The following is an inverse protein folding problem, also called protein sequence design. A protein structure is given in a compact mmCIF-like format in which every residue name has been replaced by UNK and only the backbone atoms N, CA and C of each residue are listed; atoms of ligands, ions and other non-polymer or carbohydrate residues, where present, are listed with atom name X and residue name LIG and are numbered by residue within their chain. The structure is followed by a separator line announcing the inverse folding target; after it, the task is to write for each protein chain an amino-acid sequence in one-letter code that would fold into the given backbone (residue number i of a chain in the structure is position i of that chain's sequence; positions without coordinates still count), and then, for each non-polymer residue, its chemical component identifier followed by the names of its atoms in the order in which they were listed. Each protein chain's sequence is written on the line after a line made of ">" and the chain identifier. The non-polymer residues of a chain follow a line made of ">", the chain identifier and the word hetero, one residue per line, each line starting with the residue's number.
data_IF_570410666942
#
_entry.id   IF_570410666942
#
_cell.length_a   1.000
_cell.length_b   1.000
_cell.length_c   1.000
_cell.angle_alpha   90.00
_cell.angle_beta   90.00
_cell.angle_gamma   90.00
#
_symmetry.space_group_name_H-M   'P 1'
#
loop_
_entity.id
_entity.type
_entity.pdbx_description
1 polymer ?
#
# COMPACT_ATOMS: atom_id res chain seq x y z
N UNK A 1 2.05 31.02 -18.32
CA UNK A 1 3.42 31.14 -18.01
C UNK A 1 3.18 29.29 -17.61
N UNK A 2 4.75 28.77 -17.97
CA UNK A 2 4.95 27.79 -17.75
C UNK A 2 5.37 27.64 -16.40
N UNK A 3 5.21 26.23 -15.90
CA UNK A 3 5.59 25.61 -14.39
C UNK A 3 7.18 25.19 -14.51
N UNK A 4 8.14 25.64 -15.28
CA UNK A 4 9.66 25.61 -15.69
C UNK A 4 10.07 26.61 -15.13
N UNK A 5 9.73 26.87 -14.21
CA UNK A 5 10.79 28.31 -13.38
C UNK A 5 11.00 28.20 -12.10
N UNK A 6 10.86 26.68 -11.36
CA UNK A 6 10.78 26.86 -9.90
C UNK A 6 12.17 25.63 -9.86
N UNK A 7 12.47 24.78 -10.71
CA UNK A 7 13.23 23.92 -10.94
C UNK A 7 14.71 25.02 -10.34
N UNK A 8 15.17 25.46 -11.61
CA UNK A 8 16.51 26.30 -11.41
C UNK A 8 16.53 27.70 -10.38
N UNK A 9 15.92 27.85 -9.40
CA UNK A 9 16.41 28.68 -8.15
C UNK A 9 16.71 28.04 -6.99
N UNK A 10 15.66 26.52 -6.98
CA UNK A 10 16.11 25.45 -5.94
C UNK A 10 16.76 24.28 -6.03
N UNK A 11 17.14 23.76 -7.29
CA UNK A 11 18.37 23.05 -7.52
C UNK A 11 20.00 23.66 -7.08
N UNK A 12 19.85 24.37 -6.83
CA UNK A 12 21.22 24.52 -6.33
C UNK A 12 21.51 24.07 -5.21
N UNK A 13 20.44 24.45 -3.69
CA UNK A 13 21.01 24.44 -2.46
C UNK A 13 20.49 23.22 -1.76
N UNK A 14 20.16 21.91 -2.68
CA UNK A 14 19.97 20.41 -2.29
C UNK A 14 20.66 19.66 -2.64
N UNK A 15 22.11 20.27 -3.05
CA UNK A 15 23.00 19.60 -3.71
C UNK A 15 23.78 18.55 -1.87
N UNK A 16 23.51 18.81 -1.00
CA UNK A 16 24.29 18.44 0.01
C UNK A 16 23.22 18.12 1.22
N UNK A 17 22.01 18.00 0.90
CA UNK A 17 20.88 17.91 2.12
C UNK A 17 21.51 16.12 2.45
N UNK A 18 21.42 15.84 3.65
CA UNK A 18 21.25 14.58 4.67
C UNK A 18 20.48 13.60 3.86
N UNK A 19 20.31 12.11 3.78
CA UNK A 19 19.66 10.97 3.29
C UNK A 19 18.15 11.57 3.64
N UNK A 20 17.69 11.69 4.96
CA UNK A 20 16.66 12.43 5.49
C UNK A 20 15.43 13.38 5.06
N UNK A 21 16.76 14.50 4.54
CA UNK A 21 16.05 15.81 4.20
C UNK A 21 15.71 15.59 2.40
N UNK A 22 16.41 14.49 1.63
CA UNK A 22 16.16 14.42 0.02
C UNK A 22 15.03 13.10 0.17
N UNK A 23 14.86 12.16 0.98
CA UNK A 23 13.34 11.83 1.49
C UNK A 23 12.23 12.28 1.56
N UNK A 24 11.98 13.26 2.18
CA UNK A 24 11.21 14.46 2.56
C UNK A 24 10.88 15.23 0.86
N UNK A 25 11.71 15.64 0.13
CA UNK A 25 11.73 16.08 -1.17
C UNK A 25 11.40 15.33 -1.69
N UNK A 26 12.11 14.32 -1.91
CA UNK A 26 11.20 13.17 -2.80
C UNK A 26 9.53 12.49 -2.44
N UNK A 27 9.19 12.11 -0.87
CA UNK A 27 7.75 12.34 -0.47
C UNK A 27 7.14 13.83 -1.04
N UNK A 28 7.26 14.71 -0.99
CA UNK A 28 6.93 15.86 -1.36
C UNK A 28 6.64 15.95 -2.99
N UNK A 29 7.39 15.94 -3.56
CA UNK A 29 7.62 15.87 -5.06
C UNK A 29 6.69 14.31 -5.70
N UNK A 30 6.40 13.23 -5.09
CA UNK A 30 5.57 12.43 -5.80
C UNK A 30 4.36 12.28 -5.41
N UNK A 31 3.83 13.81 -4.96
CA UNK A 31 2.47 13.98 -4.71
C UNK A 31 1.73 14.30 -6.18
N UNK A 32 2.80 15.55 -6.76
CA UNK A 32 2.37 16.30 -7.91
C UNK A 32 2.35 15.10 -8.82
N UNK A 33 3.43 14.71 -8.85
CA UNK A 33 3.26 13.10 -10.48
C UNK A 33 2.05 12.39 -9.91
N UNK A 34 1.99 11.64 -8.64
CA UNK A 34 0.57 10.54 -8.66
C UNK A 34 -1.14 11.55 -8.25
N UNK A 35 -1.15 12.53 -8.17
CA UNK A 35 -2.21 12.92 -7.86
C UNK A 35 -2.72 14.55 -8.93
N UNK A 36 -3.54 14.07 -10.02
CA UNK A 36 -3.79 14.89 -11.10
C UNK A 36 -4.79 16.34 -10.04
N UNK A 37 -4.92 16.17 -8.76
CA UNK A 37 -5.85 17.37 -7.59
C UNK A 37 -4.63 18.15 -7.04
N UNK A 38 -3.51 18.05 -7.47
CA UNK A 38 -2.20 18.71 -6.41
C UNK A 38 -2.00 20.02 -7.29
N UNK A 39 -2.88 21.03 -7.53
CA UNK A 39 -2.44 22.27 -8.45
C UNK A 39 -1.43 23.33 -7.78
N UNK A 40 -1.13 23.09 -6.70
CA UNK A 40 -0.56 23.98 -6.08
C UNK A 40 0.26 23.42 -4.57
N UNK A 41 1.89 24.55 -4.71
CA UNK A 41 2.42 23.61 -3.78
C UNK A 41 2.02 23.74 -1.89
N UNK A 42 1.40 24.17 -1.70
CA UNK A 42 0.63 25.69 -0.43
C UNK A 42 -0.27 24.71 -0.07
N UNK A 43 -0.92 23.85 -1.58
CA UNK A 43 -2.11 22.68 -1.14
C UNK A 43 -1.54 22.00 -0.37
N UNK A 44 -0.21 21.47 -1.14
CA UNK A 44 0.17 20.01 -0.61
C UNK A 44 1.17 20.41 0.98
N UNK A 45 1.13 21.39 1.06
CA UNK A 45 1.95 21.37 1.86
C UNK A 45 1.05 22.12 3.91
N UNK A 46 -0.15 22.48 2.80
CA UNK A 46 -1.08 23.10 4.25
C UNK A 46 -2.48 22.06 4.51
N UNK A 47 -2.79 20.67 3.37
CA UNK A 47 -4.02 20.23 3.74
C UNK A 47 -3.75 19.03 2.66
N UNK A 48 -2.52 18.13 2.88
CA UNK A 48 -2.30 16.78 2.32
C UNK A 48 -2.11 16.25 4.04
N UNK A 49 -3.12 15.22 4.76
CA UNK A 49 -2.96 14.89 5.72
C UNK A 49 -1.57 13.39 5.69
N UNK A 50 -1.47 12.77 4.62
CA UNK A 50 -1.08 11.36 3.92
C UNK A 50 0.55 12.04 4.29
N UNK A 51 1.11 13.14 3.74
CA UNK A 51 2.56 13.97 3.83
C UNK A 51 2.60 14.40 5.31
N UNK A 52 1.40 15.15 5.75
CA UNK A 52 1.83 15.69 7.68
C UNK A 52 2.28 14.39 8.01
N UNK A 53 1.43 12.96 8.44
CA UNK A 53 2.16 11.56 8.70
C UNK A 53 3.02 10.93 8.52
N UNK A 54 3.75 11.57 7.02
CA UNK A 54 4.88 10.74 6.93
C UNK A 54 5.86 11.82 7.49
N UNK A 55 6.04 13.77 7.43
CA UNK A 55 6.62 14.14 8.10
C UNK A 55 6.89 13.80 9.57
N UNK A 56 5.73 13.92 10.46
CA UNK A 56 5.71 13.51 11.80
C UNK A 56 6.08 11.95 11.91
N UNK A 57 6.07 11.16 11.25
CA UNK A 57 6.96 10.04 11.45
C UNK A 57 8.13 9.97 10.67
N UNK A 58 8.72 10.39 10.16
CA UNK A 58 10.32 10.93 10.11
C UNK A 58 10.80 11.08 11.25
N UNK A 59 10.12 12.37 11.63
CA UNK A 59 10.37 12.63 12.96
C UNK A 59 11.01 11.27 14.39
N UNK A 60 9.14 11.18 14.15
CA UNK A 60 9.53 9.88 15.65
C UNK A 60 10.05 8.80 15.00
N UNK A 61 10.73 8.57 14.21
CA UNK A 61 11.46 7.05 13.37
C UNK A 61 13.07 7.44 13.67
N UNK A 62 13.01 9.18 13.23
CA UNK A 62 14.47 9.48 13.75
C UNK A 62 14.89 9.33 14.94
N UNK A 63 13.95 9.95 16.24
CA UNK A 63 13.94 9.70 17.65
C UNK A 63 14.12 7.91 18.11
N UNK A 64 13.35 7.43 17.46
CA UNK A 64 13.21 5.82 17.74
C UNK A 64 14.66 5.26 17.47
N UNK A 65 14.88 5.56 16.68
CA UNK A 65 16.36 4.81 16.18
C UNK A 65 17.88 5.71 16.95
N UNK A 66 17.48 6.87 17.74
CA UNK A 66 18.54 7.10 18.75
C UNK A 66 17.89 6.98 20.19
N UNK A 67 16.69 5.81 20.15
CA UNK A 67 16.34 5.12 21.64
C UNK A 67 16.06 5.57 22.35
N UNK A 68 15.25 7.08 22.11
CA UNK A 68 14.19 7.68 22.48
C UNK A 68 13.18 6.98 23.07
N UNK A 69 12.40 6.76 24.21
CA UNK A 69 11.72 5.73 25.05
C UNK A 69 10.08 6.52 24.42
N UNK A 70 10.15 7.91 24.96
CA UNK A 70 8.63 8.04 25.03
C UNK A 70 8.40 8.90 24.10
N UNK A 71 9.28 10.02 23.68
CA UNK A 71 8.67 10.72 22.34
C UNK A 71 8.22 10.26 21.20
N UNK A 72 8.68 9.31 20.19
CA UNK A 72 8.36 9.07 19.44
C UNK A 72 6.86 8.14 19.49
N UNK A 73 6.68 7.03 20.09
CA UNK A 73 4.98 7.18 20.19
C UNK A 73 4.19 8.16 20.42
N UNK A 74 4.26 8.72 21.29
CA UNK A 74 3.55 10.33 21.81
C UNK A 74 3.72 11.10 20.67
N UNK A 75 4.35 11.31 19.45
CA UNK A 75 4.16 12.12 18.39
C UNK A 75 3.54 11.30 16.96
N UNK A 76 3.78 9.59 17.44
CA UNK A 76 2.59 8.92 16.48
C UNK A 76 1.07 9.01 16.77
N UNK A 77 1.36 9.31 17.93
CA UNK A 77 0.09 9.55 18.52
C UNK A 77 -1.23 10.85 17.83
N UNK A 78 0.46 11.72 18.69
CA UNK A 78 -0.27 13.44 17.65
C UNK A 78 -0.59 13.26 16.39
N UNK A 79 0.18 12.57 15.51
CA UNK A 79 0.53 12.03 13.89
C UNK A 79 -1.30 11.90 13.52
N UNK A 80 -1.59 10.82 14.27
CA UNK A 80 -2.44 9.62 14.64
C UNK A 80 -3.79 10.98 15.00
N UNK A 81 -3.91 11.61 15.40
CA UNK A 81 -4.95 12.78 16.14
C UNK A 81 -5.29 13.79 15.08
N UNK A 82 -3.78 13.97 14.60
CA UNK A 82 -3.96 15.29 13.43
C UNK A 82 -4.54 15.13 12.02
N UNK A 83 -4.15 13.93 12.29
CA UNK A 83 -4.51 12.99 10.17
C UNK A 83 -5.19 11.74 10.12
N UNK A 84 -5.69 11.37 11.39
CA UNK A 84 -6.00 10.00 11.15
C UNK A 84 -5.05 9.26 10.63
N UNK A 85 -4.29 9.15 10.29
CA UNK A 85 -3.14 7.69 9.87
C UNK A 85 -2.57 7.67 11.08
N UNK A 86 -2.52 6.73 11.61
CA UNK A 86 -1.31 5.92 12.65
C UNK A 86 -0.09 4.83 12.09
N UNK A 87 1.31 5.40 12.26
CA UNK A 87 2.09 4.75 11.60
C UNK A 87 2.88 4.46 13.10
N UNK A 88 3.51 3.54 12.99
CA UNK A 88 4.17 2.90 14.15
C UNK A 88 5.58 3.53 13.57
N UNK A 89 6.26 4.61 15.13
CA UNK A 89 7.61 4.66 15.04
C UNK A 89 8.63 3.58 14.40
N UNK A 90 8.94 2.39 14.76
CA UNK A 90 9.37 1.10 14.40
C UNK A 90 9.65 1.11 13.24
N UNK A 91 8.21 1.60 12.50
CA UNK A 91 8.16 0.79 10.83
C UNK A 91 9.59 1.38 10.38
N UNK A 92 9.33 0.82 8.92
CA UNK A 92 10.69 1.03 8.10
C UNK A 92 10.04 1.27 6.49
N UNK A 93 9.82 2.84 6.60
CA UNK A 93 9.24 3.68 5.48
C UNK A 93 10.08 3.99 4.29
N UNK A 94 10.00 3.51 3.32
CA UNK A 94 11.17 4.03 2.25
C UNK A 94 10.61 5.62 1.76
N UNK A 95 11.18 6.21 0.74
CA UNK A 95 11.32 7.44 -0.22
C UNK A 95 10.14 7.38 -1.17
N UNK A 96 9.52 8.12 -1.00
CA UNK A 96 8.16 8.86 -1.92
C UNK A 96 6.70 7.42 -1.88
N UNK A 97 7.01 7.46 -0.68
CA UNK A 97 5.52 6.71 -0.62
C UNK A 97 4.77 8.39 -0.38
N UNK A 98 3.51 7.48 -0.97
CA UNK A 98 2.11 8.59 -0.85
C UNK A 98 1.34 7.72 -0.21
N UNK A 99 0.85 8.20 0.45
CA UNK A 99 -0.48 8.58 1.06
C UNK A 99 -1.94 8.92 1.02
N UNK A 100 -2.75 8.24 -0.02
CA UNK A 100 -4.17 9.20 -0.27
C UNK A 100 -5.03 9.45 0.34
N UNK A 101 -5.66 9.91 0.62
CA UNK A 101 -7.10 9.95 1.14
C UNK A 101 -6.88 9.23 2.82
N UNK A 102 -5.59 9.32 3.32
CA UNK A 102 -5.50 8.04 4.13
C UNK A 102 -5.69 8.12 5.39
N UNK A 103 -7.06 8.91 5.95
CA UNK A 103 -7.84 8.21 6.72
C UNK A 103 -8.13 6.93 6.97
N UNK A 104 -7.77 6.53 8.09
CA UNK A 104 -7.86 4.92 8.71
C UNK A 104 -6.62 3.90 8.02
N UNK A 105 -5.57 4.88 7.77
CA UNK A 105 -4.85 3.64 7.45
C UNK A 105 -3.53 3.63 8.91
N UNK A 106 -3.10 2.33 8.91
CA UNK A 106 -2.85 1.80 10.17
C UNK A 106 -1.54 0.88 9.95
N UNK A 107 -0.31 1.42 10.44
CA UNK A 107 1.21 0.54 9.77
C UNK A 107 1.65 0.29 11.13
N UNK A 108 1.59 -1.14 11.13
CA UNK A 108 2.13 -1.51 12.29
C UNK A 108 3.60 -1.55 12.89
N UNK A 109 4.27 -1.73 13.63
CA UNK A 109 5.49 -1.82 14.46
C UNK A 109 6.38 -2.34 13.58
N UNK A 110 6.66 -3.54 12.80
CA UNK A 110 7.65 -4.24 12.18
C UNK A 110 7.13 -4.10 11.06
N UNK A 111 6.36 -3.15 9.97
CA UNK A 111 6.26 -2.92 8.73
C UNK A 111 7.04 -2.80 8.02
N UNK A 112 7.31 -3.28 6.89
CA UNK A 112 8.20 -2.49 5.89
C UNK A 112 7.55 -2.45 4.91
N UNK A 113 7.64 -0.85 4.38
CA UNK A 113 7.17 -0.43 2.84
C UNK A 113 8.26 -0.12 2.34
N UNK A 114 8.31 -0.39 0.99
CA UNK A 114 9.12 0.17 0.37
C UNK A 114 9.38 1.33 -0.28
N UNK A 115 9.94 1.70 -1.45
CA UNK A 115 10.10 2.92 -2.11
C UNK A 115 9.09 3.29 -3.01
N UNK A 116 8.15 4.44 -3.34
CA UNK A 116 7.05 4.89 -4.25
C UNK A 116 5.99 3.83 -3.74
N UNK A 117 5.81 3.54 -2.73
CA UNK A 117 4.32 2.94 -2.62
C UNK A 117 3.47 3.49 -2.66
N UNK A 118 1.78 3.19 -2.93
CA UNK A 118 1.03 3.92 -3.45
C UNK A 118 -0.57 3.32 -1.96
N UNK A 119 -0.71 3.69 -0.94
CA UNK A 119 -1.68 3.68 0.21
C UNK A 119 -2.66 4.55 -0.21
N UNK A 120 -3.45 4.03 0.22
CA UNK A 120 -5.38 4.80 0.17
C UNK A 120 -5.75 4.42 1.54
N UNK A 121 -6.69 4.82 1.63
CA UNK A 121 -7.58 5.09 2.95
C UNK A 121 -7.74 3.86 3.31
N UNK A 122 -8.30 4.00 4.65
CA UNK A 122 -8.24 2.46 5.43
C UNK A 122 -7.55 1.10 5.36
N UNK A 123 -6.35 1.17 4.60
CA UNK A 123 -5.84 0.50 5.02
C UNK A 123 -5.35 -0.01 6.10
N UNK A 124 -4.56 -1.78 6.18
CA UNK A 124 -3.91 -1.68 7.25
C UNK A 124 -2.91 -2.76 6.99
N UNK A 125 -2.19 -2.64 7.24
CA UNK A 125 -0.56 -3.41 7.53
C UNK A 125 -0.09 -3.84 8.64
N UNK A 126 -1.03 -5.17 9.38
CA UNK A 126 -1.56 -5.61 10.59
C UNK A 126 -0.60 -7.25 11.17
N UNK A 127 -0.85 -7.35 11.74
CA UNK A 127 -0.18 -8.66 12.55
C UNK A 127 -1.82 -9.50 12.80
N UNK A 128 -1.47 -10.84 12.76
CA UNK A 128 -2.18 -12.12 12.63
C UNK A 128 -2.37 -12.38 14.14
N UNK A 129 -1.35 -12.41 14.95
CA UNK A 129 -1.54 -12.30 16.33
C UNK A 129 -0.87 -12.21 17.50
N UNK A 130 -0.49 -12.74 18.26
CA UNK A 130 0.45 -12.26 19.50
C UNK A 130 1.97 -12.31 19.78
N UNK A 131 2.25 -13.11 17.75
CA UNK A 131 3.42 -13.36 18.29
C UNK A 131 4.44 -12.15 18.23
N UNK A 132 5.67 -12.28 18.85
CA UNK A 132 6.30 -11.11 19.04
C UNK A 132 7.93 -11.28 17.99
N UNK A 133 8.33 -10.02 17.87
CA UNK A 133 9.25 -10.36 16.83
C UNK A 133 8.68 -9.65 15.41
N UNK A 134 8.84 -10.09 14.03
CA UNK A 134 8.60 -9.68 12.72
C UNK A 134 7.13 -10.50 12.42
N UNK A 135 6.04 -9.01 12.75
CA UNK A 135 4.82 -9.89 12.29
C UNK A 135 4.02 -9.17 11.49
N UNK A 136 4.22 -8.07 10.93
CA UNK A 136 3.03 -7.46 9.79
C UNK A 136 4.20 -7.35 8.62
N UNK A 137 3.37 -7.12 7.53
CA UNK A 137 3.79 -6.91 6.55
C UNK A 137 5.36 -6.34 5.98
N UNK A 138 5.11 -6.99 4.83
CA UNK A 138 6.79 -6.13 3.92
C UNK A 138 6.57 -6.22 2.64
N UNK A 139 5.91 -4.79 2.14
CA UNK A 139 5.91 -4.13 1.07
C UNK A 139 6.84 -4.25 -0.14
N UNK A 140 7.70 -4.56 -0.96
CA UNK A 140 8.27 -4.15 -2.30
C UNK A 140 8.10 -2.50 -2.84
N UNK A 141 9.05 -2.57 -3.94
CA UNK A 141 8.73 -1.19 -4.28
C UNK A 141 7.62 -1.09 -5.59
N UNK A 142 6.69 0.34 -5.56
CA UNK A 142 5.81 0.63 -6.12
C UNK A 142 5.03 0.12 -6.51
N UNK A 143 4.31 -0.56 -5.01
CA UNK A 143 3.08 -1.62 -4.32
C UNK A 143 1.99 -0.39 -4.57
N UNK A 144 1.27 -0.96 -5.00
CA UNK A 144 -0.25 0.13 -4.78
C UNK A 144 -1.22 -0.87 -3.62
N UNK A 145 -1.83 0.02 -2.94
CA UNK A 145 -2.44 -0.88 -2.08
C UNK A 145 -3.88 0.07 -2.05
N UNK A 146 -4.76 -0.71 -2.40
CA UNK A 146 -6.17 -0.09 -2.84
C UNK A 146 -6.84 0.13 -1.18
N UNK A 147 -8.14 0.97 -1.74
CA UNK A 147 -8.44 1.40 -0.14
C UNK A 147 -9.00 0.27 0.53
N UNK A 148 -9.40 0.92 1.85
CA UNK A 148 -9.65 -0.31 2.41
C UNK A 148 -9.22 -2.03 2.73
N UNK A 149 -8.07 -2.18 1.91
CA UNK A 149 -7.44 -3.43 1.99
C UNK A 149 -6.67 -3.73 2.88
N UNK A 150 -6.69 -5.17 3.56
CA UNK A 150 -6.22 -5.67 4.99
C UNK A 150 -4.69 -6.66 4.48
N UNK A 151 -3.97 -6.34 4.60
CA UNK A 151 -2.78 -7.11 4.47
C UNK A 151 -1.61 -7.60 6.48
N UNK A 152 -2.44 -8.54 6.68
CA UNK A 152 -1.94 -9.19 7.72
C UNK A 152 -0.96 -10.57 7.71
N UNK A 153 -0.13 -10.22 8.82
CA UNK A 153 1.16 -10.72 8.80
C UNK A 153 2.12 -10.55 8.35
N UNK A 154 3.61 -11.14 8.99
CA UNK A 154 4.77 -11.54 7.98
C UNK A 154 4.65 -12.07 6.57
N UNK A 155 4.14 -11.37 6.25
CA UNK A 155 4.13 -11.89 4.23
C UNK A 155 4.75 -10.80 3.80
N UNK A 156 5.31 -11.47 2.37
CA UNK A 156 5.94 -10.39 1.26
C UNK A 156 4.80 -10.35 0.35
N UNK A 157 4.94 -8.43 0.30
CA UNK A 157 4.51 -8.51 -1.20
C UNK A 157 5.28 -8.06 -2.70
N UNK A 158 5.29 -8.45 -3.59
CA UNK A 158 6.86 -8.01 -4.35
C UNK A 158 6.29 -7.02 -4.93
N UNK A 159 7.49 -6.54 -5.69
CA UNK A 159 7.75 -5.38 -6.51
C UNK A 159 6.34 -4.85 -6.83
N UNK A 160 5.95 -3.70 -7.63
CA UNK A 160 5.11 -3.50 -8.51
C UNK A 160 3.63 -4.74 -8.45
N UNK A 161 3.63 -4.85 -7.16
CA UNK A 161 2.15 -5.93 -6.76
C UNK A 161 1.15 -4.79 -6.28
N UNK A 162 0.25 -5.29 -6.75
CA UNK A 162 -1.22 -4.49 -6.82
C UNK A 162 -2.16 -5.38 -5.75
N UNK A 163 -3.09 -4.08 -4.83
CA UNK A 163 -3.65 -5.23 -3.67
C UNK A 163 -5.30 -4.56 -4.21
N UNK A 164 -6.22 -5.30 -4.72
CA UNK A 164 -7.47 -4.75 -4.40
C UNK A 164 -8.06 -4.35 -3.46
N UNK A 165 -8.88 -3.01 -3.94
CA UNK A 165 -9.67 -2.23 -2.80
C UNK A 165 -10.61 -3.83 -1.92
N UNK A 166 -10.57 -3.31 -0.73
CA UNK A 166 -11.51 -3.85 0.29
C UNK A 166 -10.83 -5.75 0.67
N UNK A 167 -9.45 -5.97 -0.32
CA UNK A 167 -9.29 -7.35 -0.14
C UNK A 167 -8.36 -7.82 1.39
N UNK A 168 -8.72 -8.97 1.58
CA UNK A 168 -7.77 -9.67 2.90
C UNK A 168 -6.88 -10.27 2.61
N UNK A 169 -5.35 -9.80 2.39
CA UNK A 169 -4.47 -10.37 2.18
C UNK A 169 -3.97 -11.23 3.24
N UNK A 170 -3.33 -12.85 2.98
CA UNK A 170 -3.07 -13.56 4.03
C UNK A 170 -1.97 -14.48 3.71
N UNK A 171 -1.67 -13.88 2.61
CA UNK A 171 -0.15 -14.69 1.79
C UNK A 171 0.53 -13.73 0.74
N UNK A 172 1.26 -14.22 0.68
CA UNK A 172 2.81 -13.68 -0.43
C UNK A 172 1.97 -13.14 -1.37
N UNK A 173 2.15 -12.34 -2.25
CA UNK A 173 1.92 -12.21 -3.67
C UNK A 173 3.24 -11.40 -4.23
N UNK A 174 3.53 -12.44 -5.45
CA UNK A 174 4.58 -12.47 -6.51
C UNK A 174 4.30 -10.90 -6.88
N UNK A 175 6.14 -10.26 -7.31
CA UNK A 175 5.98 -9.46 -7.92
C UNK A 175 5.27 -8.94 -9.26
N UNK A 176 4.55 -7.78 -9.58
CA UNK A 176 3.82 -7.06 -10.79
C UNK A 176 2.91 -8.42 -10.71
N UNK A 177 2.18 -9.15 -9.75
CA UNK A 177 0.59 -9.37 -9.24
C UNK A 177 0.16 -8.54 -8.69
N UNK A 178 -1.69 -8.86 -9.11
CA UNK A 178 -2.95 -8.37 -8.59
C UNK A 178 -3.40 -9.72 -7.22
N UNK A 179 -3.38 -8.90 -6.51
CA UNK A 179 -4.24 -9.93 -5.08
C UNK A 179 -5.48 -9.21 -4.81
N UNK A 180 -6.56 -9.89 -5.05
CA UNK A 180 -7.78 -9.21 -4.65
C UNK A 180 -8.93 -10.56 -4.33
N UNK A 181 -9.68 -9.65 -3.60
CA UNK A 181 -10.69 -10.55 -3.02
C UNK A 181 -11.00 -10.73 -1.19
N UNK A 182 -11.81 -11.76 -0.58
CA UNK A 182 -11.67 -11.99 0.46
C UNK A 182 -11.94 -13.38 1.21
N UNK A 183 -11.06 -14.48 1.36
CA UNK A 183 -9.93 -13.88 1.24
C UNK A 183 -8.96 -13.56 -0.02
N UNK A 184 -8.12 -12.89 -0.05
CA UNK A 184 -7.52 -12.58 -1.47
C UNK A 184 -6.40 -13.58 -2.14
N UNK A 185 -6.96 -13.52 -3.38
CA UNK A 185 -6.72 -14.72 -4.44
C UNK A 185 -5.08 -13.89 -5.05
N UNK A 186 -4.26 -14.67 -5.95
CA UNK A 186 -3.58 -13.74 -6.51
C UNK A 186 -3.79 -13.81 -8.13
N UNK A 187 -4.05 -12.97 -8.83
CA UNK A 187 -4.02 -12.98 -10.29
C UNK A 187 -2.93 -12.33 -11.11
N UNK A 188 -2.23 -13.08 -11.10
CA UNK A 188 -0.88 -13.40 -12.27
C UNK A 188 -1.13 -12.75 -13.65
N UNK A 189 -1.76 -11.67 -14.18
CA UNK A 189 -1.77 -11.43 -15.71
C UNK A 189 0.35 -11.33 -16.13
N UNK A 190 -0.13 -12.14 -17.19
CA UNK A 190 1.48 -12.07 -17.80
C UNK A 190 1.51 -10.95 -18.41
N UNK A 191 1.44 -9.61 -18.17
CA UNK A 191 1.78 -8.73 -18.77
C UNK A 191 0.88 -7.05 -18.57
N UNK A 192 1.47 -6.91 -17.66
CA UNK A 192 0.74 -5.43 -17.16
C UNK A 192 1.59 -4.67 -16.31
N UNK A 193 2.86 -4.36 -16.89
CA UNK A 193 3.92 -3.52 -16.69
C UNK A 193 3.56 -1.72 -16.28
N UNK A 194 2.87 -1.53 -16.60
CA UNK A 194 2.48 -0.15 -16.63
C UNK A 194 0.90 0.06 -16.54
N UNK A 195 -0.25 -0.47 -16.43
CA UNK A 195 -1.80 0.10 -15.92
C UNK A 195 -1.55 0.88 -14.64
N UNK A 196 -2.58 1.33 -14.09
CA UNK A 196 -3.04 2.11 -13.25
C UNK A 196 -3.81 0.92 -12.09
N UNK A 197 -3.91 0.44 -11.38
CA UNK A 197 -4.87 -0.51 -10.06
C UNK A 197 -6.25 -0.04 -10.55
N UNK A 198 -6.77 -0.24 -11.82
CA UNK A 198 -7.96 -0.43 -12.39
C UNK A 198 -8.62 -1.37 -11.48
N UNK A 199 -9.40 -1.08 -11.27
CA UNK A 199 -10.86 -1.80 -10.42
C UNK A 199 -11.70 -2.72 -10.72
N UNK A 200 -11.99 -2.09 -11.90
CA UNK A 200 -13.06 -2.14 -12.66
C UNK A 200 -12.76 -3.62 -13.80
N UNK A 201 -11.48 -3.51 -13.97
CA UNK A 201 -10.93 -4.78 -14.94
C UNK A 201 -10.04 -5.65 -14.18
N UNK A 202 -10.17 -5.74 -12.93
CA UNK A 202 -10.43 -7.02 -11.85
C UNK A 202 -10.77 -8.04 -12.26
N UNK A 203 -10.64 -9.41 -12.49
CA UNK A 203 -11.71 -10.35 -12.50
C UNK A 203 -12.35 -10.73 -11.45
N UNK A 204 -13.50 -11.04 -11.73
CA UNK A 204 -14.32 -11.90 -10.45
C UNK A 204 -13.83 -13.61 -10.08
N UNK A 205 -12.91 -13.41 -9.39
CA UNK A 205 -12.31 -14.94 -8.85
C UNK A 205 -13.22 -15.84 -8.08
N UNK A 206 -14.19 -15.26 -7.61
CA UNK A 206 -15.26 -15.93 -7.39
C UNK A 206 -16.69 -16.79 -8.03
N UNK A 207 -16.89 -15.29 -9.10
CA UNK A 207 -17.83 -15.85 -10.26
C UNK A 207 -17.26 -16.69 -10.81
N UNK A 208 -15.60 -16.77 -11.31
CA UNK A 208 -15.16 -17.99 -11.97
C UNK A 208 -15.06 -19.29 -11.43
N UNK A 209 -14.93 -19.08 -9.87
CA UNK A 209 -14.88 -20.33 -9.41
C UNK A 209 -16.43 -21.46 -9.57
N UNK A 210 -17.78 -20.35 -9.00
CA UNK A 210 -18.52 -20.80 -9.52
C UNK A 210 -19.43 -21.30 -10.94
N UNK A 211 -18.51 -20.74 -11.74
CA UNK A 211 -19.07 -20.90 -13.14
C UNK A 211 -18.46 -22.57 -13.17
N UNK A 212 -17.07 -22.35 -12.91
CA UNK A 212 -16.23 -23.90 -13.29
C UNK A 212 -16.98 -24.97 -12.31
N UNK A 213 -17.54 -24.91 -11.04
CA UNK A 213 -18.53 -25.78 -10.80
C UNK A 213 -19.63 -25.82 -10.83
N UNK A 214 -20.55 -24.76 -11.75
CA UNK A 214 -21.65 -25.20 -12.32
C UNK A 214 -21.36 -26.48 -13.90
N UNK A 215 -20.21 -25.70 -14.38
CA UNK A 215 -19.80 -26.47 -15.57
C UNK A 215 -19.67 -28.02 -15.33
N UNK A 216 -18.90 -27.97 -14.10
CA UNK A 216 -18.62 -29.70 -13.96
C UNK A 216 -19.39 -30.04 -13.39
N UNK A 217 -20.86 -29.77 -12.40
CA UNK A 217 -22.49 -30.33 -12.46
C UNK A 217 -22.70 -30.59 -13.31
N UNK A 218 -23.02 -30.00 -14.31
CA UNK A 218 -23.62 -30.08 -15.15
C UNK A 218 -22.84 -31.25 -16.58
N UNK A 219 -21.88 -31.10 -16.51
CA UNK A 219 -21.22 -33.08 -16.75
C UNK A 219 -20.89 -33.79 -16.18
N UNK A 220 -21.19 -33.71 -14.82
CA UNK A 220 -21.67 -35.26 -14.23
C UNK A 220 -22.80 -35.36 -14.23
N UNK A 221 -24.11 -34.45 -14.27
CA UNK A 221 -25.23 -34.63 -14.84
C UNK A 221 -25.70 -35.38 -15.84
N UNK A 222 -24.93 -35.18 -17.36
CA UNK A 222 -25.07 -35.85 -18.25
C UNK A 222 -24.56 -37.22 -18.50
N UNK A 223 -23.41 -37.59 -17.16
CA UNK A 223 -22.82 -39.18 -17.20
C UNK A 223 -24.49 -39.88 -16.80
N UNK A 224 -25.03 -38.93 -15.47
CA UNK A 224 -25.68 -39.98 -15.29
C UNK A 224 -26.88 -41.10 -15.93
N UNK A 225 -26.94 -40.64 -16.47
CA UNK A 225 -28.11 -41.60 -17.57
C UNK A 225 -27.46 -42.53 -18.13
N UNK A 226 -25.88 -42.63 -18.65
CA UNK A 226 -24.96 -43.51 -19.34
C UNK A 226 -24.91 -44.53 -18.47
N UNK A 227 -24.67 -44.27 -17.15
CA UNK A 227 -24.43 -44.91 -15.72
C UNK A 227 -25.98 -45.75 -15.27
N UNK A 228 -26.89 -45.33 -15.38
CA UNK A 228 -28.04 -45.85 -15.15
C UNK A 228 -28.15 -47.45 -16.15
N UNK A 229 -27.94 -46.66 -17.69
CA UNK A 229 -28.40 -47.86 -18.95
C UNK A 229 -27.36 -49.06 -18.60
N UNK A 230 -26.20 -49.11 -18.25
CA UNK A 230 -25.06 -49.99 -17.62
C UNK A 230 -25.19 -51.11 -16.88
N UNK A 231 -26.34 -50.52 -16.26
CA UNK A 231 -26.99 -51.59 -14.81
C UNK A 231 -28.09 -52.35 -15.08
#
# INVERSE_FOLDING_TARGET
>A
MSAMNWLDRGAIAIKAASKGWQTLGDDFCIIFDRDPAARHWLEVLCCYPGFHALLLYRLAHWLHDRHVVFFPRLISHLGRFLTGIEIHPAATIGKGVFIDHGMGVVIGETAIVGDYCLIYQGVTLGGTGKETGKRHPTLGQHVVVGAGAKILGNIQIGDYARIGAGSIVLRAVPPHCTAVGVPGRNICRTNTQTCPLEHGQVPDVEAIAVQALLDRIECLEQQIPQLIQDQ
#
